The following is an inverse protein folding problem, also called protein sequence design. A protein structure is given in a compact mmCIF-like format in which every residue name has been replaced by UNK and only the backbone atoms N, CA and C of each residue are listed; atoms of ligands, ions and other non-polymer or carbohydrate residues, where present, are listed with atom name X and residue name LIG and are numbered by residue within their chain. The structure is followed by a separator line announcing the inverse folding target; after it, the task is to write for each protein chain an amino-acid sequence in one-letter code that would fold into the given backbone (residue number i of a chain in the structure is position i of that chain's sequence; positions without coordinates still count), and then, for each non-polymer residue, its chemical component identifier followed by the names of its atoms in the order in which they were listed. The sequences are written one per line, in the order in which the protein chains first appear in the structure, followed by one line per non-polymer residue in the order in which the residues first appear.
data_IF_946663663778
#
_entry.id   IF_946663663778
#
_cell.length_a   1.000
_cell.length_b   1.000
_cell.length_c   1.000
_cell.angle_alpha   90.00
_cell.angle_beta   90.00
_cell.angle_gamma   90.00
#
_symmetry.space_group_name_H-M   'P 1'
#
loop_
_entity.id
_entity.type
_entity.pdbx_description
1 polymer ?
#
# COMPACT_ATOMS: atom_id res chain seq x y z
N UNK A 1 -19.09 5.34 -19.51
CA UNK A 1 -19.45 3.89 -18.92
C UNK A 1 -19.27 3.17 -17.68
N UNK A 2 -18.10 3.05 -18.21
CA UNK A 2 -17.26 2.12 -16.82
C UNK A 2 -17.20 2.73 -15.63
N UNK A 3 -16.89 4.17 -15.64
CA UNK A 3 -17.10 4.81 -14.45
C UNK A 3 -18.47 4.77 -13.48
N UNK A 4 -19.35 4.58 -14.05
CA UNK A 4 -21.38 4.10 -13.53
C UNK A 4 -20.99 2.86 -13.03
N UNK A 5 -20.70 2.17 -13.84
CA UNK A 5 -20.96 0.51 -13.25
C UNK A 5 -19.80 0.46 -11.59
N UNK A 6 -18.61 0.85 -11.85
CA UNK A 6 -18.07 0.75 -10.54
C UNK A 6 -18.25 1.84 -9.65
N UNK A 7 -19.09 2.98 -9.75
CA UNK A 7 -19.71 3.30 -8.68
C UNK A 7 -21.32 3.35 -8.20
N UNK A 8 -21.84 2.03 -8.05
CA UNK A 8 -23.08 2.13 -8.44
C UNK A 8 -23.84 2.16 -7.45
N UNK A 9 -23.03 2.15 -6.28
CA UNK A 9 -23.72 2.60 -4.32
C UNK A 9 -23.43 3.49 -4.07
N UNK A 10 -22.90 4.44 -4.88
CA UNK A 10 -22.72 6.07 -4.63
C UNK A 10 -24.10 6.39 -5.46
N UNK A 11 -24.81 6.20 -6.22
CA UNK A 11 -25.76 6.41 -6.90
C UNK A 11 -27.55 6.15 -6.04
N UNK A 12 -28.07 7.60 -6.37
CA UNK A 12 -29.50 7.58 -5.52
C UNK A 12 -30.28 6.48 -6.25
N UNK A 13 -30.85 6.06 -5.77
CA UNK A 13 -32.30 4.51 -6.26
C UNK A 13 -33.10 5.22 -7.83
N UNK A 14 -33.08 6.33 -7.85
CA UNK A 14 -33.90 7.08 -8.97
C UNK A 14 -32.69 6.95 -10.61
N UNK A 15 -31.58 7.22 -9.87
CA UNK A 15 -30.48 7.28 -11.38
C UNK A 15 -29.90 5.59 -10.89
N UNK A 16 -29.78 4.81 -10.22
CA UNK A 16 -29.63 3.06 -10.45
C UNK A 16 -30.76 2.69 -11.48
N UNK A 17 -32.06 2.95 -11.05
CA UNK A 17 -33.48 2.93 -11.63
C UNK A 17 -33.43 3.22 -13.22
N UNK A 18 -32.80 4.37 -13.72
CA UNK A 18 -32.73 4.84 -14.29
C UNK A 18 -31.74 4.61 -15.62
N UNK A 19 -30.51 4.10 -14.76
CA UNK A 19 -29.32 3.42 -15.32
C UNK A 19 -29.56 1.97 -16.11
N UNK A 20 -30.23 1.23 -15.25
CA UNK A 20 -30.39 -0.19 -15.20
C UNK A 20 -31.86 -0.37 -15.85
N UNK A 21 -32.92 0.67 -16.03
CA UNK A 21 -34.27 -0.07 -17.61
C UNK A 21 -33.80 1.03 -18.13
N UNK A 22 -33.35 1.99 -18.48
CA UNK A 22 -33.45 2.77 -19.63
C UNK A 22 -32.27 2.83 -20.54
N UNK A 23 -30.83 3.11 -19.93
CA UNK A 23 -29.47 2.63 -20.49
C UNK A 23 -29.19 1.58 -20.74
N UNK A 24 -30.11 0.28 -20.01
CA UNK A 24 -28.93 -0.65 -20.06
C UNK A 24 -27.65 -1.38 -19.40
N UNK A 25 -27.64 -0.48 -18.39
CA UNK A 25 -26.39 -0.65 -17.21
C UNK A 25 -26.64 -1.42 -16.18
N UNK A 26 -25.80 -2.63 -15.85
CA UNK A 26 -25.47 -2.70 -15.04
C UNK A 26 -24.68 -2.50 -13.87
N UNK A 27 -24.90 -3.05 -12.35
CA UNK A 27 -23.29 -2.73 -11.67
C UNK A 27 -22.38 -3.32 -11.79
N UNK A 28 -21.15 -3.26 -11.81
CA UNK A 28 -19.78 -3.85 -12.11
C UNK A 28 -20.12 -5.05 -10.76
N UNK A 29 -20.08 -6.45 -11.23
CA UNK A 29 -19.58 -7.59 -10.90
C UNK A 29 -18.36 -7.64 -9.62
N UNK A 30 -18.21 -8.16 -8.78
CA UNK A 30 -17.00 -8.15 -7.66
C UNK A 30 -15.63 -8.19 -8.68
N UNK A 31 -15.61 -9.55 -9.72
CA UNK A 31 -14.35 -9.75 -10.52
C UNK A 31 -14.12 -8.37 -11.01
N UNK A 32 -15.06 -7.70 -11.22
CA UNK A 32 -15.15 -6.41 -12.36
C UNK A 32 -14.39 -5.29 -11.69
N UNK A 33 -14.45 -5.20 -10.31
CA UNK A 33 -14.39 -4.25 -9.54
C UNK A 33 -12.48 -4.43 -9.60
N UNK A 34 -12.24 -2.91 -10.02
CA UNK A 34 -10.80 -2.98 -9.78
C UNK A 34 -10.32 -3.34 -8.02
N UNK A 35 -9.39 -3.68 -7.97
CA UNK A 35 -8.64 -3.79 -5.80
C UNK A 35 -8.86 -2.76 -5.70
N UNK A 36 -8.53 -2.93 -4.24
CA UNK A 36 -9.49 -1.58 -3.64
C UNK A 36 -7.95 -0.98 -3.39
N UNK A 37 -7.81 0.48 -3.33
CA UNK A 37 -6.54 1.47 -3.45
C UNK A 37 -6.47 0.90 -1.78
N UNK A 38 -4.75 0.78 -2.24
CA UNK A 38 -3.88 0.23 -0.76
C UNK A 38 -3.79 1.83 0.03
N UNK A 39 -4.16 1.72 1.07
CA UNK A 39 -4.24 2.66 2.64
C UNK A 39 -2.81 3.34 2.46
N UNK A 40 -2.91 4.72 3.10
CA UNK A 40 -1.88 5.31 3.88
C UNK A 40 -0.66 4.60 4.68
N UNK A 41 -1.74 3.58 5.14
CA UNK A 41 -1.08 2.50 6.65
C UNK A 41 -0.15 1.59 5.81
N UNK A 42 -1.38 0.84 4.92
CA UNK A 42 -0.44 -0.02 4.28
C UNK A 42 0.66 0.21 3.69
N UNK A 43 0.90 1.19 2.70
CA UNK A 43 2.07 2.16 1.90
C UNK A 43 3.28 2.13 2.97
N UNK A 44 2.95 2.53 4.57
CA UNK A 44 3.90 2.51 5.62
C UNK A 44 4.14 1.20 6.01
N UNK A 45 3.60 0.57 6.08
CA UNK A 45 3.74 -0.96 6.58
C UNK A 45 4.92 -1.46 5.39
N UNK A 46 4.26 -1.34 4.34
CA UNK A 46 5.10 -2.11 2.99
C UNK A 46 6.74 -1.65 3.64
N UNK A 47 6.74 -0.11 3.58
CA UNK A 47 7.96 0.56 3.65
C UNK A 47 8.82 -0.10 4.61
N UNK A 48 8.35 -0.13 6.05
CA UNK A 48 8.70 -0.87 7.31
C UNK A 48 9.15 -1.87 7.10
N UNK A 49 8.40 -3.07 6.43
CA UNK A 49 9.00 -4.25 6.23
C UNK A 49 10.57 -4.45 5.23
N UNK A 50 10.32 -3.42 4.15
CA UNK A 50 11.40 -3.19 3.38
C UNK A 50 12.53 -2.58 4.17
N UNK A 51 12.57 -1.82 5.54
CA UNK A 51 13.57 -0.86 5.84
C UNK A 51 14.16 -2.72 6.99
N UNK A 52 12.77 -3.04 7.94
CA UNK A 52 13.20 -4.20 8.55
C UNK A 52 14.43 -5.33 8.02
N UNK A 53 14.12 -5.81 6.33
CA UNK A 53 14.68 -6.72 5.79
C UNK A 53 15.93 -6.10 5.22
N UNK A 54 16.09 -4.23 5.30
CA UNK A 54 17.59 -4.01 5.13
C UNK A 54 18.32 -4.10 6.21
N UNK A 55 17.42 -3.38 7.59
CA UNK A 55 18.31 -3.64 8.88
C UNK A 55 18.60 -5.30 9.15
N UNK A 56 17.93 -6.35 8.85
CA UNK A 56 18.74 -7.91 8.88
C UNK A 56 19.95 -8.14 8.41
N UNK A 57 19.88 -7.41 6.59
CA UNK A 57 21.10 -8.02 5.98
C UNK A 57 22.33 -6.98 6.47
N UNK A 58 21.92 -5.75 6.53
CA UNK A 58 22.83 -4.63 6.77
C UNK A 58 23.64 -4.65 8.49
N UNK A 59 22.26 -4.59 9.00
CA UNK A 59 22.45 -4.12 10.79
C UNK A 59 22.63 -2.51 11.52
N UNK A 60 21.98 -2.04 10.03
CA UNK A 60 21.79 -0.60 10.13
C UNK A 60 21.09 0.17 9.09
N UNK A 61 20.20 1.52 9.43
CA UNK A 61 19.27 2.00 8.49
C UNK A 61 19.92 2.97 7.63
N UNK A 62 21.15 3.04 7.39
CA UNK A 62 22.00 4.26 6.98
C UNK A 62 22.31 3.16 5.04
N UNK A 63 21.01 3.91 4.98
CA UNK A 63 20.29 3.34 3.70
C UNK A 63 21.08 4.62 2.88
N UNK A 64 21.61 4.40 1.27
CA UNK A 64 21.89 5.32 0.40
C UNK A 64 20.55 5.88 -0.02
N UNK A 65 20.74 7.23 -0.71
CA UNK A 65 19.61 7.63 -1.43
C UNK A 65 18.88 7.52 -2.50
N UNK A 66 19.54 7.05 -3.00
CA UNK A 66 18.98 6.41 -4.41
C UNK A 66 18.52 4.61 -4.36
N UNK A 67 19.09 4.22 -3.40
CA UNK A 67 18.80 2.41 -2.56
C UNK A 67 17.34 2.40 -2.75
N UNK A 68 16.77 1.61 -3.73
CA UNK A 68 15.71 0.60 -4.36
C UNK A 68 15.63 -0.93 -3.24
N UNK A 69 14.80 -1.16 -2.61
CA UNK A 69 14.70 -2.10 -1.85
C UNK A 69 13.46 -2.80 -2.62
N UNK A 70 14.02 -4.01 -2.63
CA UNK A 70 12.83 -5.20 -3.18
C UNK A 70 12.64 -5.95 -2.01
N UNK A 71 11.28 -5.73 -1.80
CA UNK A 71 10.11 -7.18 -1.18
C UNK A 71 9.40 -7.80 -1.49
N UNK A 72 8.64 -9.18 -1.41
CA UNK A 72 7.88 -10.27 -2.28
C UNK A 72 6.66 -9.97 -0.91
N UNK A 73 5.45 -9.82 -0.81
CA UNK A 73 4.58 -9.46 -0.12
C UNK A 73 3.41 -10.55 -0.64
N UNK A 74 2.75 -11.42 0.11
CA UNK A 74 1.87 -12.07 -0.52
C UNK A 74 2.32 -13.63 -0.55
N UNK A 75 2.86 -14.69 0.34
CA UNK A 75 2.92 -15.50 0.65
C UNK A 75 2.92 -16.55 2.23
N UNK A 76 1.50 -16.27 2.62
CA UNK A 76 1.51 -16.72 4.18
C UNK A 76 0.33 -17.96 4.12
N UNK A 77 0.53 -19.05 3.54
CA UNK A 77 0.22 -20.13 3.66
C UNK A 77 -1.17 -20.62 3.66
N UNK A 78 -2.02 -19.51 3.56
CA UNK A 78 -3.64 -19.68 3.30
C UNK A 78 -4.25 -19.88 1.66
N UNK A 79 -4.21 -21.04 1.10
CA UNK A 79 -5.20 -21.64 0.63
C UNK A 79 -6.05 -20.56 -0.68
N UNK A 80 -5.41 -20.49 -1.76
CA UNK A 80 -5.81 -20.47 -3.10
C UNK A 80 -4.91 -19.87 -3.65
N UNK A 81 -4.43 -20.11 -5.06
CA UNK A 81 -3.64 -19.32 -6.13
C UNK A 81 -2.64 -18.70 -5.74
N UNK A 82 -1.18 -19.46 -6.40
CA UNK A 82 -0.15 -19.50 -6.75
C UNK A 82 0.43 -17.84 -7.50
N UNK A 83 -0.66 -16.97 -7.90
CA UNK A 83 -0.62 -15.39 -8.22
C UNK A 83 -0.41 -14.58 -7.69
N UNK A 84 -0.37 -14.84 -6.01
CA UNK A 84 -0.31 -14.22 -5.07
C UNK A 84 1.04 -13.58 -4.91
N UNK A 85 1.92 -13.27 -5.18
CA UNK A 85 3.72 -13.11 -5.12
C UNK A 85 3.49 -11.71 -5.58
N UNK A 86 3.58 -10.32 -5.48
CA UNK A 86 4.16 -9.30 -5.51
C UNK A 86 5.64 -8.82 -5.09
N UNK A 87 6.05 -8.59 -5.95
CA UNK A 87 7.00 -7.73 -5.69
C UNK A 87 7.27 -6.78 -6.15
N UNK A 88 7.72 -5.90 -5.22
CA UNK A 88 7.90 -4.38 -4.28
C UNK A 88 8.95 -3.47 -4.82
N UNK A 89 9.20 -3.08 -5.43
CA UNK A 89 10.37 -2.28 -6.24
C UNK A 89 10.25 -1.05 -4.93
N UNK A 90 11.04 -0.79 -3.76
CA UNK A 90 10.82 0.25 -2.64
C UNK A 90 12.18 1.29 -3.04
N UNK A 91 11.56 2.65 -3.02
CA UNK A 91 12.75 3.79 -2.95
C UNK A 91 13.23 3.83 -1.53
N UNK A 92 13.39 2.92 -0.61
CA UNK A 92 13.86 2.85 0.58
C UNK A 92 15.36 3.94 1.05
N UNK A 93 16.04 4.12 0.72
CA UNK A 93 17.07 5.35 0.36
C UNK A 93 15.77 6.98 0.71
N UNK A 94 15.46 6.71 -0.40
CA UNK A 94 14.22 8.11 -0.45
C UNK A 94 13.48 8.75 0.73
N UNK A 95 12.57 6.96 1.11
CA UNK A 95 11.52 6.88 2.69
C UNK A 95 12.11 7.29 3.62
N UNK A 96 13.55 6.56 3.96
CA UNK A 96 14.08 6.73 5.08
C UNK A 96 14.74 8.02 5.35
N UNK A 97 15.52 9.01 4.47
CA UNK A 97 15.00 10.29 4.99
C UNK A 97 14.43 11.32 4.86
N UNK A 98 13.24 10.38 4.50
CA UNK A 98 11.65 11.76 4.48
C UNK A 98 11.30 11.39 5.58
N UNK A 99 11.36 9.91 6.30
CA UNK A 99 10.77 9.71 7.98
C UNK A 99 11.68 10.69 8.88
N UNK A 100 13.81 10.21 8.39
CA UNK A 100 13.88 11.75 9.03
C UNK A 100 13.74 13.21 9.15
N UNK A 101 13.45 13.89 8.12
CA UNK A 101 13.13 15.28 7.84
C UNK A 101 11.91 15.38 8.53
N UNK A 102 10.59 14.47 8.96
CA UNK A 102 9.60 14.77 9.81
C UNK A 102 9.26 14.47 10.59
N UNK A 103 10.41 13.58 11.52
CA UNK A 103 10.63 12.96 12.44
C UNK A 103 9.71 13.79 13.52
N UNK A 104 9.72 15.49 13.48
CA UNK A 104 8.89 16.13 14.48
C UNK A 104 7.27 15.90 14.26
N UNK A 105 6.89 15.38 12.95
CA UNK A 105 5.47 15.13 12.87
C UNK A 105 5.29 13.64 12.80
N UNK A 106 6.00 12.70 12.83
CA UNK A 106 5.88 11.46 13.21
C UNK A 106 4.75 11.18 14.16
N UNK A 107 3.62 10.32 14.20
CA UNK A 107 3.08 9.73 15.40
C UNK A 107 4.56 8.68 16.26
N UNK A 108 4.23 8.70 17.74
CA UNK A 108 5.44 7.89 18.78
C UNK A 108 5.69 6.73 17.97
N UNK A 109 4.39 5.92 18.04
CA UNK A 109 5.01 4.35 17.52
C UNK A 109 5.49 4.51 16.35
N UNK A 110 5.13 5.04 15.37
CA UNK A 110 5.98 5.02 13.85
C UNK A 110 7.94 5.15 14.41
N UNK A 111 8.00 6.41 15.43
CA UNK A 111 9.58 6.51 16.06
C UNK A 111 10.07 5.91 16.26
N UNK A 112 9.13 5.30 17.17
CA UNK A 112 9.74 3.77 18.19
C UNK A 112 10.03 2.97 17.12
N UNK A 113 8.99 1.96 16.42
CA UNK A 113 8.84 1.47 15.08
C UNK A 113 10.61 1.66 14.33
N UNK A 114 10.97 2.54 14.03
CA UNK A 114 11.86 2.41 13.39
C UNK A 114 13.28 2.80 14.50
N UNK A 115 13.09 3.30 15.42
CA UNK A 115 14.11 3.29 16.20
C UNK A 115 14.50 1.91 16.56
N UNK A 116 13.71 0.71 16.95
CA UNK A 116 13.75 -0.22 17.42
C UNK A 116 14.96 -1.10 16.54
N UNK A 117 14.57 -1.12 14.93
CA UNK A 117 15.40 -1.31 14.12
C UNK A 117 16.25 -0.46 13.77
N UNK A 118 17.37 0.35 14.61
CA UNK A 118 18.39 0.98 13.93
C UNK A 118 18.54 2.09 13.45
N UNK A 119 17.51 3.04 13.64
CA UNK A 119 17.14 4.14 12.79
C UNK A 119 17.94 5.48 13.57
N UNK A 120 18.65 6.07 12.93
CA UNK A 120 18.91 7.65 13.36
C UNK A 120 18.60 8.90 12.91
N UNK A 121 18.33 9.67 14.21
CA UNK A 121 16.99 10.68 13.47
C UNK A 121 18.08 12.23 13.76
N UNK A 122 19.71 12.07 13.46
CA UNK A 122 20.41 12.91 13.34
C UNK A 122 20.72 13.08 12.13
#
# INVERSE_FOLDING_TARGET
MRSVRHGWDNLTTVQQWMCEQVLGIEPATEDEKPPPRRTQADKWALNYEAAKQFYEREGHLRVPRKHIERIIVGGDGSGGSSEGQEEHKLRLGAWIGNQRSRAATLSPERVELLSTIGMRWT
#
